data_IF_827512765139
#
_entry.id   IF_827512765139
#
_cell.length_a   1.000
_cell.length_b   1.000
_cell.length_c   1.000
_cell.angle_alpha   90.00
_cell.angle_beta   90.00
_cell.angle_gamma   90.00
#
_symmetry.space_group_name_H-M   'P 1'
#
loop_
_entity.id
_entity.type
_entity.pdbx_description
1 polymer ?
#
# COMPACT_ATOMS: atom_id res chain seq x y z
N UNK A 1 -17.48 89.74 22.11
CA UNK A 1 -16.41 89.15 21.14
C UNK A 1 -17.22 87.61 20.41
N UNK A 2 -16.79 87.36 19.12
CA UNK A 2 -17.43 86.81 18.76
C UNK A 2 -15.79 85.17 18.61
N UNK A 3 -17.44 84.74 18.80
CA UNK A 3 -17.02 82.99 19.74
C UNK A 3 -16.54 82.08 18.39
N UNK A 4 -14.73 81.71 18.17
CA UNK A 4 -14.52 81.10 16.87
C UNK A 4 -14.84 80.12 16.97
N UNK A 5 -15.71 79.58 15.82
CA UNK A 5 -16.05 77.64 15.49
C UNK A 5 -14.76 77.19 15.56
N UNK A 6 -14.93 75.98 16.16
CA UNK A 6 -13.44 75.33 16.24
C UNK A 6 -13.59 74.45 14.54
N UNK A 7 -11.88 74.89 13.75
CA UNK A 7 -11.60 74.32 12.53
C UNK A 7 -11.90 72.87 12.32
N UNK A 8 -11.93 72.04 13.15
CA UNK A 8 -11.74 70.73 12.89
C UNK A 8 -12.58 69.74 14.13
N UNK A 9 -13.45 69.30 14.16
CA UNK A 9 -14.20 68.58 14.48
C UNK A 9 -13.60 66.78 14.52
N UNK A 10 -12.91 66.22 15.21
CA UNK A 10 -12.23 64.78 15.15
C UNK A 10 -13.41 64.05 15.91
N UNK A 11 -14.17 63.72 15.03
CA UNK A 11 -15.15 62.68 15.52
C UNK A 11 -14.57 61.32 15.92
N UNK A 12 -13.83 60.84 16.48
CA UNK A 12 -13.20 59.55 17.16
C UNK A 12 -14.21 58.27 17.30
N UNK A 13 -14.39 57.91 15.95
CA UNK A 13 -15.57 56.78 16.10
C UNK A 13 -15.07 55.82 16.63
N UNK A 14 -15.22 55.69 18.24
CA UNK A 14 -14.77 54.28 18.67
C UNK A 14 -15.13 53.16 18.49
N UNK A 15 -14.69 52.37 17.86
CA UNK A 15 -15.03 50.84 16.98
C UNK A 15 -15.86 50.35 18.40
N UNK A 16 -15.56 49.97 19.51
CA UNK A 16 -15.85 49.15 20.81
C UNK A 16 -17.63 49.66 20.45
N UNK A 17 -17.91 50.92 20.65
CA UNK A 17 -19.47 51.58 20.92
C UNK A 17 -20.24 50.95 19.33
N UNK A 18 -19.10 51.18 18.39
CA UNK A 18 -20.33 50.76 17.44
C UNK A 18 -20.53 49.09 17.55
N UNK A 19 -19.27 48.32 18.18
CA UNK A 19 -19.69 46.95 17.86
C UNK A 19 -20.35 46.70 18.37
N UNK A 20 -20.56 47.16 20.14
CA UNK A 20 -21.49 47.15 21.04
C UNK A 20 -22.76 47.23 20.74
N UNK A 21 -23.05 48.47 20.34
CA UNK A 21 -24.89 48.72 19.39
C UNK A 21 -25.07 47.88 18.42
N UNK A 22 -24.21 47.56 17.40
CA UNK A 22 -24.67 46.35 16.30
C UNK A 22 -25.07 45.23 17.42
N UNK A 23 -24.46 44.58 18.10
CA UNK A 23 -24.63 43.65 18.60
C UNK A 23 -25.49 43.81 19.67
N UNK A 24 -25.92 44.55 20.16
CA UNK A 24 -27.60 45.11 20.80
C UNK A 24 -28.55 45.00 19.71
N UNK A 25 -28.48 45.36 18.91
CA UNK A 25 -29.44 45.43 17.24
C UNK A 25 -30.00 43.97 17.17
N UNK A 26 -28.16 43.04 16.79
CA UNK A 26 -28.67 41.30 16.66
C UNK A 26 -29.33 40.73 17.71
N UNK A 27 -29.06 41.05 18.80
CA UNK A 27 -29.77 40.37 19.71
C UNK A 27 -30.81 40.96 19.89
N UNK A 28 -31.46 42.51 19.76
CA UNK A 28 -32.52 43.09 20.04
C UNK A 28 -33.82 42.27 19.28
N UNK A 29 -33.82 41.05 17.87
CA UNK A 29 -34.61 40.66 16.77
C UNK A 29 -34.97 41.63 15.97
N UNK A 30 -34.33 42.87 15.54
CA UNK A 30 -34.31 43.95 14.70
C UNK A 30 -33.69 42.46 13.69
N UNK A 31 -34.62 42.97 12.62
CA UNK A 31 -34.30 41.83 11.11
C UNK A 31 -33.15 43.03 10.91
N UNK A 32 -32.40 42.03 10.89
CA UNK A 32 -30.57 42.53 9.54
C UNK A 32 -31.04 42.68 8.68
N UNK A 33 -31.07 43.18 7.66
CA UNK A 33 -30.63 42.46 6.42
C UNK A 33 -29.60 43.12 5.85
N UNK A 34 -29.13 41.37 5.26
CA UNK A 34 -27.78 41.68 4.64
C UNK A 34 -28.01 40.87 3.91
N UNK A 35 -27.57 41.91 2.19
CA UNK A 35 -27.85 41.52 0.86
C UNK A 35 -26.36 41.47 0.25
N UNK A 36 -25.84 40.99 0.02
CA UNK A 36 -24.93 40.36 -0.69
C UNK A 36 -24.54 39.94 -2.61
N UNK A 37 -24.39 40.44 -3.12
CA UNK A 37 -24.18 40.01 -4.91
C UNK A 37 -22.71 39.55 -4.90
N UNK A 38 -22.77 38.14 -4.93
CA UNK A 38 -21.59 36.89 -5.23
C UNK A 38 -21.82 36.57 -6.72
N UNK A 39 -19.95 36.81 -7.13
CA UNK A 39 -20.70 35.87 -8.39
C UNK A 39 -20.05 34.19 -8.40
N UNK A 40 -20.77 33.83 -9.10
CA UNK A 40 -20.49 32.21 -9.22
C UNK A 40 -19.68 31.81 -8.75
N UNK A 41 -18.28 32.23 -8.94
CA UNK A 41 -16.80 31.70 -9.01
C UNK A 41 -16.76 31.83 -7.58
N UNK A 42 -16.74 33.00 -6.91
CA UNK A 42 -16.80 33.74 -5.39
C UNK A 42 -17.22 32.64 -4.80
N UNK A 43 -18.82 32.67 -4.82
CA UNK A 43 -19.50 31.73 -4.29
C UNK A 43 -18.89 30.26 -4.34
N UNK A 44 -18.69 29.51 -5.01
CA UNK A 44 -18.04 28.66 -5.12
C UNK A 44 -16.54 28.12 -4.32
N UNK A 45 -16.11 28.82 -4.31
CA UNK A 45 -14.30 28.84 -3.68
C UNK A 45 -14.59 29.01 -1.61
N UNK A 46 -16.07 30.21 -1.69
CA UNK A 46 -16.79 30.71 -0.25
C UNK A 46 -17.27 29.00 0.23
N UNK A 47 -17.93 28.34 -1.09
CA UNK A 47 -18.79 26.85 -0.64
C UNK A 47 -17.58 26.03 0.35
N UNK A 48 -16.44 25.83 -0.79
CA UNK A 48 -15.40 24.74 -0.71
C UNK A 48 -14.56 25.08 0.58
N UNK A 49 -14.28 26.26 0.63
CA UNK A 49 -13.30 26.61 1.82
C UNK A 49 -14.62 26.77 3.29
N UNK A 50 -16.18 27.23 3.47
CA UNK A 50 -16.65 26.55 4.18
C UNK A 50 -16.70 25.39 4.73
N UNK A 51 -17.08 24.50 3.76
CA UNK A 51 -16.64 23.18 3.94
C UNK A 51 -15.40 22.78 4.29
N UNK A 52 -14.19 22.73 3.67
CA UNK A 52 -12.93 22.62 4.20
C UNK A 52 -12.78 23.41 5.62
N UNK A 53 -13.25 24.47 6.10
CA UNK A 53 -13.82 24.35 7.51
C UNK A 53 -13.81 23.64 8.02
N UNK A 54 -15.43 23.58 7.81
CA UNK A 54 -16.25 22.44 8.91
C UNK A 54 -15.92 21.22 9.20
N UNK A 55 -15.28 20.99 7.75
CA UNK A 55 -14.51 19.29 7.85
C UNK A 55 -13.14 19.47 8.19
N UNK A 56 -12.46 20.35 8.53
CA UNK A 56 -11.22 20.01 9.17
C UNK A 56 -11.36 20.68 10.81
N UNK A 57 -12.22 21.27 11.18
CA UNK A 57 -12.04 22.00 12.77
C UNK A 57 -12.03 20.46 13.52
N UNK A 58 -11.75 19.02 12.96
CA UNK A 58 -11.11 18.00 13.64
C UNK A 58 -10.02 18.20 14.65
N UNK A 59 -9.07 19.10 14.91
CA UNK A 59 -7.69 19.20 14.93
C UNK A 59 -7.18 20.14 15.75
N UNK A 60 -7.88 21.37 16.25
CA UNK A 60 -7.14 22.33 16.88
C UNK A 60 -8.07 22.60 18.24
N UNK A 61 -7.74 22.39 19.26
CA UNK A 61 -8.56 22.91 20.62
C UNK A 61 -7.54 24.20 20.77
N UNK A 62 -8.74 25.37 20.63
CA UNK A 62 -7.83 26.27 21.18
C UNK A 62 -8.86 26.03 22.35
N UNK A 63 -7.67 26.52 22.84
CA UNK A 63 -7.91 26.51 25.12
C UNK A 63 -7.94 27.78 24.95
N UNK A 64 -9.64 28.62 25.35
CA UNK A 64 -9.56 29.74 25.51
C UNK A 64 -10.41 29.35 27.29
N UNK A 65 -9.66 30.22 28.05
CA UNK A 65 -9.74 30.13 29.92
C UNK A 65 -11.01 30.51 30.24
N UNK A 66 -12.20 31.00 29.42
CA UNK A 66 -13.38 31.68 30.31
C UNK A 66 -14.11 30.56 29.12
N UNK A 67 -14.08 29.62 28.71
CA UNK A 67 -15.08 29.09 27.45
C UNK A 67 -15.32 27.67 28.10
N UNK A 68 -15.67 27.34 28.97
CA UNK A 68 -15.96 25.71 29.44
C UNK A 68 -16.86 25.30 28.52
N UNK A 69 -16.51 25.02 26.77
CA UNK A 69 -16.98 23.86 26.37
C UNK A 69 -16.89 22.14 26.89
N UNK A 70 -17.73 21.70 27.05
CA UNK A 70 -17.91 20.49 27.29
C UNK A 70 -18.24 20.04 25.72
N UNK A 71 -16.96 19.28 25.11
CA UNK A 71 -16.80 18.69 23.82
C UNK A 71 -17.96 17.50 23.89
N UNK A 72 -19.27 17.56 23.55
CA UNK A 72 -20.07 16.40 23.73
C UNK A 72 -19.41 15.56 22.21
N UNK A 73 -18.34 14.53 23.07
CA UNK A 73 -17.77 13.31 22.25
C UNK A 73 -19.31 13.08 21.46
N UNK A 74 -19.48 13.26 20.22
CA UNK A 74 -20.39 12.91 19.35
C UNK A 74 -19.43 11.48 19.00
N UNK A 75 -19.69 9.91 19.84
CA UNK A 75 -19.17 9.14 18.94
C UNK A 75 -19.02 8.47 17.59
N UNK A 76 -17.71 9.38 17.01
CA UNK A 76 -17.82 8.98 15.47
C UNK A 76 -17.70 7.85 15.24
N UNK A 77 -18.42 7.03 14.57
CA UNK A 77 -18.91 5.42 14.28
C UNK A 77 -17.96 4.81 13.98
N UNK A 78 -16.78 4.42 15.29
CA UNK A 78 -15.86 3.74 14.97
C UNK A 78 -16.39 3.22 13.36
N UNK A 79 -15.51 3.27 12.64
CA UNK A 79 -15.62 2.40 11.59
C UNK A 79 -15.65 1.27 11.68
N UNK A 80 -16.30 0.34 11.45
CA UNK A 80 -16.72 -1.09 11.61
C UNK A 80 -15.46 -2.04 11.25
N UNK A 81 -14.46 -2.26 11.48
CA UNK A 81 -13.15 -2.83 10.85
C UNK A 81 -14.08 -3.91 9.63
N UNK A 82 -13.78 -3.80 8.01
CA UNK A 82 -14.71 -4.51 7.25
C UNK A 82 -13.43 -5.74 7.63
N UNK A 83 -14.26 -6.84 7.98
CA UNK A 83 -13.74 -7.70 8.20
C UNK A 83 -12.56 -8.74 7.50
N UNK A 84 -13.45 -8.25 5.80
CA UNK A 84 -12.72 -8.80 4.76
C UNK A 84 -11.69 -7.40 3.86
N UNK A 85 -10.61 -7.38 4.07
CA UNK A 85 -9.63 -6.78 3.36
C UNK A 85 -9.13 -7.41 2.12
N UNK A 86 -9.27 -6.58 0.97
CA UNK A 86 -9.01 -7.21 -0.54
C UNK A 86 -7.29 -6.91 -0.33
N UNK A 87 -6.43 -8.14 -1.00
CA UNK A 87 -5.32 -7.92 -0.72
C UNK A 87 -4.65 -9.11 -1.34
N UNK A 88 -3.62 -9.03 -1.65
CA UNK A 88 -2.45 -10.28 -2.24
C UNK A 88 -1.15 -10.03 -1.51
N UNK A 89 -1.34 -11.63 -1.82
CA UNK A 89 0.09 -12.46 -1.01
C UNK A 89 0.75 -13.17 -2.07
N UNK A 90 2.20 -12.91 -2.20
CA UNK A 90 3.16 -14.10 -2.31
C UNK A 90 3.38 -14.80 -1.48
N UNK A 91 3.68 -15.94 -1.95
CA UNK A 91 4.15 -17.28 -1.55
C UNK A 91 4.20 -18.47 -1.96
N UNK A 92 4.56 -19.92 -1.54
CA UNK A 92 4.82 -21.27 -2.15
C UNK A 92 3.30 -22.02 -2.01
N UNK A 93 2.20 -22.22 -2.90
CA UNK A 93 1.66 -22.93 -2.55
C UNK A 93 1.60 -24.25 -1.93
N UNK A 94 1.18 -24.62 -0.90
CA UNK A 94 0.85 -26.17 -0.47
C UNK A 94 -0.10 -26.62 -0.64
N UNK A 95 -0.87 -28.01 -0.99
CA UNK A 95 -2.06 -28.90 -0.83
C UNK A 95 -1.61 -29.94 -0.02
N UNK A 96 -2.88 -29.83 1.22
CA UNK A 96 -3.09 -30.76 1.93
C UNK A 96 -3.61 -31.98 1.86
N UNK A 97 -3.31 -32.98 1.49
CA UNK A 97 -4.29 -34.21 1.27
C UNK A 97 -5.49 -34.77 2.33
N UNK A 98 -4.81 -34.31 3.41
CA UNK A 98 -5.64 -35.10 4.75
C UNK A 98 -6.86 -33.67 5.08
N UNK A 99 -6.67 -32.60 4.49
CA UNK A 99 -7.57 -31.79 4.89
C UNK A 99 -8.42 -30.94 3.52
N UNK A 100 -7.90 -31.30 2.32
CA UNK A 100 -8.31 -31.45 0.87
C UNK A 100 -8.63 -29.48 0.57
N UNK A 101 -7.21 -29.21 1.12
CA UNK A 101 -7.44 -27.59 1.15
C UNK A 101 -6.15 -27.30 0.69
N UNK A 102 -5.98 -26.01 0.35
CA UNK A 102 -4.91 -25.18 -0.17
C UNK A 102 -4.20 -24.61 0.95
N UNK A 103 -3.10 -24.41 1.11
CA UNK A 103 -2.44 -23.42 1.82
C UNK A 103 -1.22 -22.50 1.07
N UNK A 104 -1.39 -21.28 1.37
CA UNK A 104 -0.09 -20.42 0.78
C UNK A 104 1.26 -20.41 2.39
N UNK A 105 2.47 -20.82 2.20
CA UNK A 105 3.26 -20.62 3.16
C UNK A 105 4.11 -19.17 2.09
N UNK A 106 3.71 -17.70 3.09
CA UNK A 106 3.86 -16.55 2.93
C UNK A 106 5.57 -16.63 3.24
N UNK A 107 6.24 -16.11 2.23
CA UNK A 107 7.98 -15.99 2.34
C UNK A 107 8.22 -14.88 2.85
N UNK A 108 7.42 -13.77 3.28
CA UNK A 108 7.96 -12.61 3.75
C UNK A 108 7.53 -12.35 5.56
N UNK A 109 6.81 -13.35 5.93
CA UNK A 109 6.08 -13.59 7.37
C UNK A 109 6.25 -15.10 7.49
N UNK A 110 6.42 -16.01 6.58
CA UNK A 110 6.51 -17.63 7.31
C UNK A 110 5.46 -17.75 7.81
N UNK A 111 4.26 -17.51 7.51
CA UNK A 111 3.08 -17.37 8.01
C UNK A 111 2.14 -18.90 7.17
N UNK A 112 0.91 -19.23 7.67
CA UNK A 112 0.69 -20.69 6.91
C UNK A 112 -1.02 -19.75 6.42
N UNK A 113 -1.10 -19.10 5.23
CA UNK A 113 -3.13 -18.73 5.17
C UNK A 113 -3.51 -19.98 4.30
N UNK A 114 -4.37 -19.96 4.50
CA UNK A 114 -5.54 -20.68 4.01
C UNK A 114 -6.31 -20.30 2.89
N UNK A 115 -6.08 -20.96 1.74
CA UNK A 115 -6.93 -20.41 0.37
C UNK A 115 -8.00 -21.12 0.33
N UNK A 116 -9.30 -20.39 0.42
CA UNK A 116 -10.45 -20.58 -0.22
C UNK A 116 -10.82 -20.54 -1.85
N UNK A 117 -10.73 -21.35 -2.33
CA UNK A 117 -10.48 -21.39 -3.70
C UNK A 117 -12.33 -21.97 -4.43
N UNK A 118 -12.63 -20.43 -5.15
CA UNK A 118 -14.06 -20.94 -5.73
C UNK A 118 -13.85 -21.94 -7.21
N UNK A 119 -15.46 -22.49 -7.47
CA UNK A 119 -14.95 -23.98 -8.27
C UNK A 119 -14.61 -23.75 -9.85
N UNK A 120 -14.55 -22.47 -10.00
CA UNK A 120 -13.85 -21.65 -10.90
C UNK A 120 -12.40 -21.76 -11.53
N UNK A 121 -11.32 -21.98 -10.24
CA UNK A 121 -10.50 -21.58 -10.60
C UNK A 121 -9.75 -23.12 -10.04
N UNK A 122 -8.43 -23.41 -11.03
CA UNK A 122 -7.84 -24.82 -10.06
C UNK A 122 -6.68 -24.00 -9.98
N UNK A 123 -6.12 -24.65 -8.89
CA UNK A 123 -4.98 -24.30 -8.11
C UNK A 123 -3.65 -25.45 -8.30
N UNK A 124 -4.33 -26.57 -8.87
CA UNK A 124 -3.58 -27.76 -8.82
C UNK A 124 -2.27 -27.53 -9.13
N UNK A 125 -2.32 -26.95 -10.51
CA UNK A 125 -1.02 -27.19 -11.54
C UNK A 125 -0.06 -26.09 -11.06
N UNK A 126 -0.51 -25.15 -9.84
CA UNK A 126 0.46 -24.25 -8.90
C UNK A 126 1.00 -24.83 -7.61
N UNK A 127 0.79 -26.29 -7.13
CA UNK A 127 0.94 -27.05 -6.16
C UNK A 127 2.71 -27.16 -5.82
N UNK A 128 3.28 -26.35 -5.46
CA UNK A 128 5.01 -26.49 -5.39
C UNK A 128 5.35 -25.19 -5.41
N UNK A 129 5.05 -24.31 -6.58
CA UNK A 129 5.36 -23.19 -6.75
C UNK A 129 5.37 -21.83 -6.24
N UNK A 130 5.96 -21.12 -6.33
CA UNK A 130 5.93 -19.83 -6.07
C UNK A 130 4.52 -18.90 -6.97
N UNK A 131 3.63 -18.41 -6.42
CA UNK A 131 2.32 -17.71 -6.61
C UNK A 131 1.94 -16.44 -5.56
N UNK A 132 1.50 -15.76 -6.86
CA UNK A 132 0.59 -14.40 -6.15
C UNK A 132 -0.74 -14.60 -6.02
N UNK A 133 -1.12 -14.96 -5.10
CA UNK A 133 -3.11 -15.07 -4.71
C UNK A 133 -3.06 -13.52 -4.46
N UNK A 134 -4.82 -13.43 -4.85
CA UNK A 134 -5.05 -12.06 -4.81
C UNK A 134 -6.99 -12.43 -4.79
N UNK A 135 -7.32 -11.85 -3.46
CA UNK A 135 -8.40 -11.92 -3.24
C UNK A 135 -8.47 -11.46 -1.64
N UNK A 136 -9.94 -11.65 -1.00
CA UNK A 136 -10.33 -11.20 0.25
C UNK A 136 -9.43 -12.12 1.35
N UNK A 137 -8.84 -11.08 2.31
CA UNK A 137 -8.08 -12.09 3.48
C UNK A 137 -8.89 -11.50 4.59
N UNK A 138 -9.09 -12.13 5.52
CA UNK A 138 -10.13 -12.02 7.00
C UNK A 138 -8.56 -12.38 7.65
N UNK A 139 -8.18 -11.29 8.39
CA UNK A 139 -7.13 -11.86 9.66
C UNK A 139 -7.52 -12.14 10.80
N UNK A 140 -8.71 -12.18 11.36
CA UNK A 140 -9.29 -13.50 12.20
C UNK A 140 -9.15 -14.64 11.77
N UNK A 141 -9.68 -14.91 10.95
CA UNK A 141 -10.03 -16.38 10.55
C UNK A 141 -8.38 -17.16 9.71
N UNK A 142 -7.49 -16.30 9.45
CA UNK A 142 -6.12 -15.96 8.38
C UNK A 142 -6.69 -16.71 7.16
N UNK A 143 -8.03 -16.58 6.52
CA UNK A 143 -8.31 -17.28 5.24
C UNK A 143 -8.28 -16.04 4.21
N UNK A 144 -7.73 -16.19 2.76
CA UNK A 144 -7.71 -15.75 2.02
C UNK A 144 -8.30 -16.49 0.55
N UNK A 145 -9.68 -15.70 0.30
CA UNK A 145 -11.17 -15.76 -0.59
C UNK A 145 -10.05 -15.90 -1.80
N UNK A 146 -9.86 -16.49 -2.66
CA UNK A 146 -9.06 -15.85 -3.68
C UNK A 146 -9.98 -16.04 -5.27
N UNK A 147 -9.62 -14.78 -5.61
CA UNK A 147 -10.38 -14.11 -6.63
C UNK A 147 -9.72 -14.65 -8.57
N UNK A 148 -8.26 -14.45 -7.87
CA UNK A 148 -7.22 -14.72 -8.74
C UNK A 148 -5.89 -15.17 -8.15
N UNK A 149 -5.02 -16.22 -9.23
CA UNK A 149 -3.67 -16.53 -8.80
C UNK A 149 -2.72 -16.19 -10.01
N UNK A 150 -1.25 -15.85 -9.79
CA UNK A 150 -0.64 -16.20 -10.69
C UNK A 150 0.82 -16.73 -10.70
N UNK A 151 1.33 -17.59 -11.29
CA UNK A 151 2.80 -17.96 -11.07
C UNK A 151 3.79 -16.74 -11.28
N UNK A 152 4.85 -16.95 -10.35
CA UNK A 152 5.90 -15.68 -10.24
C UNK A 152 7.24 -16.50 -10.71
N UNK A 153 7.08 -17.79 -11.37
CA UNK A 153 8.16 -18.57 -11.79
C UNK A 153 8.34 -18.54 -13.29
N UNK A 154 9.43 -18.15 -13.73
CA UNK A 154 9.50 -18.28 -15.35
C UNK A 154 10.98 -19.00 -14.71
N UNK A 155 10.38 -20.59 -15.09
CA UNK A 155 11.51 -21.28 -15.97
C UNK A 155 11.90 -20.67 -17.74
N UNK A 156 12.98 -20.74 -17.89
CA UNK A 156 13.49 -20.56 -19.37
C UNK A 156 13.20 -21.84 -19.86
N UNK A 157 12.22 -21.75 -21.05
CA UNK A 157 12.02 -22.87 -21.38
C UNK A 157 12.54 -23.66 -22.75
N UNK A 158 13.64 -22.94 -22.25
CA UNK A 158 15.15 -23.37 -23.95
C UNK A 158 15.78 -23.97 -23.17
N UNK A 159 15.92 -25.02 -23.49
CA UNK A 159 17.19 -26.24 -23.28
C UNK A 159 18.20 -25.49 -24.09
N UNK A 160 19.22 -25.56 -23.19
CA UNK A 160 20.73 -24.89 -23.61
C UNK A 160 21.25 -26.29 -24.29
N UNK A 161 21.13 -26.36 -25.35
CA UNK A 161 21.65 -27.30 -26.14
C UNK A 161 23.44 -26.93 -26.08
N UNK A 162 23.75 -27.95 -25.16
CA UNK A 162 25.84 -27.68 -24.84
C UNK A 162 26.25 -28.43 -26.32
N UNK A 163 26.72 -27.74 -27.28
CA UNK A 163 27.50 -28.62 -27.97
C UNK A 163 28.84 -29.78 -27.96
N UNK A 164 28.14 -31.41 -27.59
CA UNK A 164 29.03 -32.14 -27.52
C UNK A 164 30.05 -32.07 -28.56
N UNK A 165 31.33 -31.52 -28.19
CA UNK A 165 32.47 -31.81 -28.63
C UNK A 165 32.53 -33.33 -28.90
N UNK A 166 32.68 -34.42 -30.18
CA UNK A 166 32.92 -34.90 -30.76
C UNK A 166 34.43 -35.24 -30.19
N UNK A 167 35.06 -36.09 -29.72
CA UNK A 167 36.51 -36.65 -29.60
C UNK A 167 36.73 -36.98 -30.76
N UNK A 168 37.78 -36.47 -31.44
CA UNK A 168 38.34 -36.58 -32.97
C UNK A 168 39.40 -37.58 -32.41
N UNK A 169 38.70 -38.82 -32.74
CA UNK A 169 39.78 -40.17 -32.88
C UNK A 169 40.79 -39.80 -33.91
N UNK A 170 41.70 -39.32 -33.98
CA UNK A 170 42.69 -40.05 -34.35
C UNK A 170 43.65 -41.07 -34.05
N UNK A 171 43.21 -41.98 -35.13
CA UNK A 171 44.00 -43.16 -34.45
C UNK A 171 45.83 -42.66 -34.99
N UNK A 172 46.07 -43.45 -33.12
CA UNK A 172 47.20 -43.03 -33.16
C UNK A 172 47.92 -44.50 -34.24
N UNK A 173 48.90 -44.13 -34.80
CA UNK A 173 49.54 -44.90 -35.55
C UNK A 173 50.40 -46.07 -34.50
N UNK A 174 49.62 -47.54 -34.92
CA UNK A 174 50.50 -48.46 -33.97
C UNK A 174 52.39 -48.09 -33.71
N UNK A 175 52.54 -48.38 -32.97
CA UNK A 175 54.35 -48.38 -32.82
C UNK A 175 54.55 -50.05 -33.11
N UNK A 176 55.44 -49.97 -34.72
CA UNK A 176 56.11 -50.95 -34.99
C UNK A 176 57.14 -51.15 -33.82
N UNK A 177 57.46 -52.55 -33.48
CA UNK A 177 58.38 -53.34 -32.57
C UNK A 177 58.99 -53.92 -33.27
N UNK A 178 60.60 -53.30 -33.60
CA UNK A 178 61.67 -53.86 -33.94
C UNK A 178 62.01 -55.39 -32.98
N UNK A 179 61.77 -56.25 -32.96
CA UNK A 179 62.94 -57.18 -32.38
C UNK A 179 64.36 -57.17 -32.57
N UNK A 180 64.81 -56.47 -30.99
CA UNK A 180 65.87 -56.65 -30.96
C UNK A 180 66.99 -57.65 -30.65
N UNK A 181 67.61 -58.19 -31.42
CA UNK A 181 67.92 -59.46 -30.48
C UNK A 181 68.91 -59.96 -29.69
N UNK A 182 68.66 -60.85 -29.02
CA UNK A 182 68.80 -61.02 -27.11
C UNK A 182 70.35 -61.70 -27.01
N UNK A 183 71.04 -60.76 -26.78
CA UNK A 183 72.93 -60.84 -26.67
C UNK A 183 73.10 -61.81 -25.55
N UNK A 184 73.01 -63.15 -25.93
CA UNK A 184 73.24 -64.26 -24.79
C UNK A 184 74.63 -64.09 -23.41
N UNK A 185 74.45 -63.60 -22.47
CA UNK A 185 75.37 -63.75 -21.33
C UNK A 185 76.05 -64.77 -20.89
N UNK A 186 77.60 -65.31 -21.87
CA UNK A 186 78.18 -66.09 -20.87
C UNK A 186 78.19 -66.26 -19.79
N UNK A 187 78.68 -67.59 -19.20
CA UNK A 187 78.74 -68.33 -17.97
C UNK A 187 79.77 -67.52 -17.80
N UNK A 188 79.79 -67.47 -15.75
CA UNK A 188 81.35 -67.22 -15.38
C UNK A 188 81.19 -68.93 -14.61
N UNK A 189 82.55 -69.58 -14.33
CA UNK A 189 82.88 -70.40 -13.52
C UNK A 189 83.34 -69.94 -12.14
N UNK A 190 83.29 -69.88 -11.12
CA UNK A 190 83.95 -70.54 -9.48
C UNK A 190 84.46 -69.10 -8.95
#
# INVERSE_FOLDING_TARGET
MPEEKPLVEVKVTNPVTYLKNWWNKVMGKEGVYFSFRIHPLTAFLIAFGLTAGIFSIGRYSVNIPFLKYEVVNSPIPAATPAVWKETAYTGTLQFSKVAGKFYLMVTSSSELITLEVPENIDLTDYVGKRILAIGNYNKSKKILQVTDAKTLEVLPKTQILIPLQSPSGQATSEPTMSPTPEASPSASPV
#
